data_IF_149636200192
#
_entry.id   IF_149636200192
#
_cell.length_a   1.000
_cell.length_b   1.000
_cell.length_c   1.000
_cell.angle_alpha   90.00
_cell.angle_beta   90.00
_cell.angle_gamma   90.00
#
_symmetry.space_group_name_H-M   'P 1'
#
loop_
_entity.id
_entity.type
_entity.pdbx_description
1 polymer ?
#
# COMPACT_ATOMS: atom_id res chain seq x y z
N UNK A 1 -25.15 1.15 -9.71
CA UNK A 1 -23.98 1.39 -10.48
C UNK A 1 -24.16 2.51 -11.44
N UNK A 2 -23.00 3.54 -11.14
CA UNK A 2 -22.45 4.30 -11.64
C UNK A 2 -21.66 4.15 -12.84
N UNK A 3 -22.12 4.20 -14.00
CA UNK A 3 -21.66 3.94 -15.37
C UNK A 3 -20.49 5.62 -15.80
N UNK A 4 -19.43 4.93 -15.89
CA UNK A 4 -18.02 5.99 -15.66
C UNK A 4 -17.66 5.67 -16.92
N UNK A 5 -18.37 7.39 -18.04
CA UNK A 5 -18.11 7.59 -18.83
C UNK A 5 -16.61 8.02 -19.42
N UNK A 6 -15.70 7.01 -19.99
CA UNK A 6 -14.81 7.39 -19.88
C UNK A 6 -14.27 7.97 -21.28
N UNK A 7 -13.50 8.64 -21.58
CA UNK A 7 -13.04 9.24 -23.35
C UNK A 7 -11.65 9.20 -23.55
N UNK A 8 -11.49 8.63 -24.41
CA UNK A 8 -10.09 8.35 -24.96
C UNK A 8 -9.71 9.67 -25.79
N UNK A 9 -8.25 10.39 -25.68
CA UNK A 9 -7.96 11.42 -26.47
C UNK A 9 -6.12 11.08 -26.62
N UNK A 10 -5.60 11.55 -28.09
CA UNK A 10 -4.67 11.96 -27.89
C UNK A 10 -4.47 13.84 -28.10
N UNK A 11 -3.43 14.23 -26.84
CA UNK A 11 -2.78 15.18 -26.22
C UNK A 11 -1.10 15.23 -26.35
N UNK A 12 -1.07 16.28 -26.57
CA UNK A 12 0.31 16.92 -26.44
C UNK A 12 0.71 16.81 -24.98
N UNK A 13 1.84 16.94 -24.45
CA UNK A 13 2.15 16.60 -23.10
C UNK A 13 3.79 16.87 -22.69
N UNK A 14 4.28 17.36 -21.33
CA UNK A 14 5.38 17.60 -21.27
C UNK A 14 5.77 16.93 -19.89
N UNK A 15 6.63 16.43 -20.09
CA UNK A 15 6.65 15.48 -18.85
C UNK A 15 8.54 15.79 -18.05
N UNK A 16 8.50 15.92 -16.81
CA UNK A 16 9.87 15.99 -16.53
C UNK A 16 10.65 17.36 -16.94
N UNK A 17 10.21 18.21 -17.53
CA UNK A 17 10.70 19.95 -18.29
C UNK A 17 11.00 19.19 -19.62
N UNK A 18 10.64 18.08 -19.97
CA UNK A 18 10.91 18.34 -21.67
C UNK A 18 10.56 19.16 -22.66
N UNK A 19 10.95 19.45 -23.35
CA UNK A 19 10.75 20.63 -24.17
C UNK A 19 10.08 19.80 -25.47
N UNK A 20 10.32 18.94 -25.71
CA UNK A 20 9.51 18.00 -26.83
C UNK A 20 8.23 17.56 -26.19
N UNK A 21 7.24 18.13 -26.72
CA UNK A 21 5.89 17.76 -26.65
C UNK A 21 5.16 16.60 -27.35
N UNK A 22 5.41 15.64 -26.86
CA UNK A 22 4.98 14.53 -27.65
C UNK A 22 3.72 14.06 -27.23
N UNK A 23 2.78 13.88 -28.67
CA UNK A 23 1.55 13.12 -28.48
C UNK A 23 1.16 11.93 -27.71
N UNK A 24 0.39 11.66 -26.43
CA UNK A 24 0.41 10.48 -25.86
C UNK A 24 -1.06 10.39 -25.89
N UNK A 25 -1.73 8.95 -25.94
CA UNK A 25 -2.84 8.89 -25.62
C UNK A 25 -3.04 8.62 -24.17
N UNK A 26 -4.11 9.61 -23.79
CA UNK A 26 -4.26 9.31 -22.13
C UNK A 26 -6.11 9.07 -22.38
N UNK A 27 -6.47 8.30 -21.56
CA UNK A 27 -8.19 8.26 -20.62
C UNK A 27 -8.49 9.15 -19.87
N UNK A 28 -9.41 9.34 -19.98
CA UNK A 28 -10.04 10.50 -19.12
C UNK A 28 -11.08 9.64 -18.49
N UNK A 29 -11.14 8.95 -17.25
CA UNK A 29 -12.30 8.41 -16.67
C UNK A 29 -13.02 9.94 -15.56
N UNK A 30 -14.64 9.99 -16.07
CA UNK A 30 -15.34 11.58 -15.09
C UNK A 30 -15.10 11.01 -13.89
N UNK A 31 -14.56 10.67 -12.76
CA UNK A 31 -14.63 10.58 -11.40
C UNK A 31 -15.20 11.60 -10.72
N UNK A 32 -15.80 11.74 -9.66
CA UNK A 32 -16.88 12.99 -8.62
C UNK A 32 -15.47 13.74 -8.34
N UNK A 33 -14.49 13.28 -8.41
CA UNK A 33 -13.13 13.58 -7.69
C UNK A 33 -12.52 14.70 -8.38
N UNK A 34 -11.98 15.61 -7.82
CA UNK A 34 -11.20 16.82 -8.19
C UNK A 34 -9.90 16.11 -8.97
N UNK A 35 -9.82 14.92 -8.87
CA UNK A 35 -8.05 14.53 -9.16
C UNK A 35 -7.65 13.87 -10.41
N UNK A 36 -6.95 14.50 -11.24
CA UNK A 36 -6.71 13.54 -12.13
C UNK A 36 -5.49 12.31 -11.81
N UNK A 37 -5.92 10.96 -12.22
CA UNK A 37 -4.85 10.12 -12.11
C UNK A 37 -3.52 9.65 -13.72
N UNK A 38 -3.00 9.84 -13.09
CA UNK A 38 -1.49 9.17 -13.99
C UNK A 38 -1.57 7.69 -13.80
N UNK A 39 -1.79 6.47 -14.18
CA UNK A 39 -1.51 5.21 -14.51
C UNK A 39 -0.37 4.84 -14.93
N UNK A 40 0.49 3.86 -13.99
CA UNK A 40 2.02 3.54 -14.50
C UNK A 40 1.52 2.25 -14.14
N UNK A 41 0.95 1.47 -14.64
CA UNK A 41 0.88 0.14 -14.47
C UNK A 41 0.84 -1.06 -16.04
N UNK A 42 0.95 -1.66 -15.82
CA UNK A 42 0.50 -2.66 -17.04
C UNK A 42 -0.43 -2.81 -18.23
N UNK A 43 -0.89 -2.82 -19.44
CA UNK A 43 -1.87 -2.28 -19.91
C UNK A 43 -2.94 -3.66 -20.01
N UNK A 44 -2.56 -4.82 -19.62
CA UNK A 44 -3.55 -6.17 -19.19
C UNK A 44 -3.92 -6.21 -18.00
N UNK A 45 -3.69 -5.00 -17.34
CA UNK A 45 -4.73 -4.65 -16.19
C UNK A 45 -6.02 -4.07 -16.78
N UNK A 46 -6.83 -4.72 -17.49
CA UNK A 46 -8.14 -4.28 -17.06
C UNK A 46 -8.47 -3.49 -16.00
N UNK A 47 -9.14 -2.22 -16.00
CA UNK A 47 -10.02 -1.82 -14.67
C UNK A 47 -10.87 -2.38 -14.50
N UNK A 48 -10.96 -2.06 -12.55
CA UNK A 48 -11.88 -2.92 -11.99
C UNK A 48 -13.58 -2.76 -12.75
N UNK A 49 -13.52 -2.32 -13.75
CA UNK A 49 -14.71 -2.11 -14.27
C UNK A 49 -14.60 -2.90 -15.61
N UNK A 50 -13.56 -3.81 -16.22
CA UNK A 50 -13.62 -4.56 -17.21
C UNK A 50 -13.75 -4.28 -18.95
N UNK A 51 -13.64 -2.75 -18.49
CA UNK A 51 -13.95 -2.33 -19.93
C UNK A 51 -13.17 -1.79 -21.20
N UNK A 52 -11.59 -1.64 -20.45
CA UNK A 52 -10.85 -1.09 -21.03
C UNK A 52 -9.75 -1.46 -21.85
N UNK A 53 -10.06 -2.09 -22.48
CA UNK A 53 -8.94 -2.43 -23.77
C UNK A 53 -8.23 -1.51 -24.50
N UNK A 54 -7.72 -0.51 -23.67
CA UNK A 54 -7.52 1.09 -24.60
C UNK A 54 -5.84 0.70 -24.82
N UNK A 55 -6.08 0.94 -25.87
CA UNK A 55 -5.00 1.45 -27.27
C UNK A 55 -4.03 0.05 -27.26
N UNK A 56 -4.16 0.17 -28.60
CA UNK A 56 -2.80 -0.79 -29.15
C UNK A 56 -1.45 0.23 -29.06
N UNK A 57 -1.45 1.07 -28.58
CA UNK A 57 -0.30 2.11 -28.45
C UNK A 57 0.70 1.14 -26.88
N UNK A 58 -0.35 0.54 -25.71
CA UNK A 58 0.60 0.07 -25.00
C UNK A 58 0.48 1.37 -23.68
N UNK A 59 0.87 0.53 -22.02
CA UNK A 59 0.58 1.25 -21.30
C UNK A 59 1.53 3.00 -21.67
N UNK A 60 1.38 3.91 -20.49
CA UNK A 60 2.06 5.40 -20.61
C UNK A 60 3.52 5.05 -21.16
N UNK A 61 3.91 3.74 -19.58
CA UNK A 61 5.73 3.61 -20.33
C UNK A 61 6.11 3.11 -21.33
N UNK A 62 5.23 2.22 -22.23
CA UNK A 62 5.46 1.91 -23.54
C UNK A 62 5.10 3.09 -24.46
N UNK A 63 4.64 3.54 -24.25
CA UNK A 63 4.38 5.45 -24.98
C UNK A 63 5.92 5.86 -25.06
N UNK A 64 5.89 6.11 -23.84
CA UNK A 64 7.39 6.45 -23.60
C UNK A 64 8.61 5.87 -24.53
N UNK A 65 8.36 4.60 -24.54
CA UNK A 65 10.08 3.54 -24.87
C UNK A 65 9.64 4.18 -26.50
N UNK A 66 8.07 3.56 -27.03
CA UNK A 66 7.70 3.88 -28.50
C UNK A 66 8.29 5.18 -29.02
N UNK A 67 8.65 6.45 -28.46
CA UNK A 67 8.68 7.90 -28.79
C UNK A 67 9.92 8.11 -28.61
N UNK A 68 10.72 6.93 -28.50
CA UNK A 68 12.03 7.30 -27.46
C UNK A 68 12.38 8.19 -26.72
N UNK A 69 11.46 8.69 -25.91
CA UNK A 69 11.52 9.17 -24.29
C UNK A 69 12.71 8.88 -23.70
N UNK A 70 12.40 7.48 -23.03
CA UNK A 70 13.37 6.79 -22.34
C UNK A 70 13.39 5.18 -23.25
N UNK A 71 15.02 4.82 -22.90
CA UNK A 71 15.87 3.69 -23.50
C UNK A 71 14.87 2.63 -23.19
N UNK A 72 14.51 2.29 -21.48
CA UNK A 72 14.20 1.26 -21.01
C UNK A 72 12.56 1.38 -20.43
N UNK A 73 11.86 -0.15 -20.37
CA UNK A 73 10.81 0.15 -19.88
C UNK A 73 10.86 -0.04 -18.49
N UNK A 74 10.71 1.22 -17.54
CA UNK A 74 11.04 1.37 -16.29
C UNK A 74 11.01 2.76 -15.80
N UNK A 75 10.57 2.72 -14.34
CA UNK A 75 10.59 3.82 -13.70
C UNK A 75 11.10 3.68 -12.31
N UNK A 76 11.54 4.44 -11.39
CA UNK A 76 12.30 4.63 -9.57
C UNK A 76 11.34 5.92 -9.29
N UNK A 77 10.50 5.34 -8.50
CA UNK A 77 10.11 6.40 -7.13
C UNK A 77 10.48 6.64 -6.16
N UNK A 78 10.76 7.64 -5.38
CA UNK A 78 11.64 8.22 -4.39
C UNK A 78 10.78 9.57 -4.12
N UNK A 79 9.80 8.74 -2.47
CA UNK A 79 9.45 9.39 -1.96
C UNK A 79 9.87 10.14 -0.86
N UNK A 80 10.28 11.05 -0.40
CA UNK A 80 10.84 11.86 0.91
C UNK A 80 10.20 11.47 2.09
N UNK A 81 10.90 12.12 3.24
CA UNK A 81 9.83 11.91 4.33
C UNK A 81 8.17 12.46 4.37
N UNK A 82 7.54 12.69 5.44
CA UNK A 82 6.06 12.83 5.46
C UNK A 82 6.49 14.27 5.08
N UNK A 83 7.66 15.23 5.59
CA UNK A 83 7.51 16.50 5.84
C UNK A 83 8.06 16.87 4.94
N UNK A 84 8.86 15.92 3.72
CA UNK A 84 9.57 16.45 2.45
C UNK A 84 8.81 16.97 1.55
N UNK A 85 9.38 17.85 0.78
CA UNK A 85 8.75 18.13 -0.21
C UNK A 85 9.14 17.97 -1.30
N UNK A 86 10.11 16.98 -1.78
CA UNK A 86 11.13 17.11 -2.52
C UNK A 86 10.81 14.91 -3.11
N UNK A 87 9.45 14.58 -3.29
CA UNK A 87 9.18 13.24 -4.02
C UNK A 87 9.35 13.68 -5.32
N UNK A 88 10.29 12.54 -6.01
CA UNK A 88 10.80 11.85 -7.37
C UNK A 88 10.38 10.72 -8.35
N UNK A 89 9.81 11.13 -9.24
CA UNK A 89 9.86 10.15 -10.10
C UNK A 89 10.74 10.23 -11.39
N UNK A 90 11.43 9.20 -11.73
CA UNK A 90 12.47 9.07 -12.84
C UNK A 90 12.27 8.42 -14.16
N UNK A 91 11.70 8.02 -14.76
CA UNK A 91 11.50 7.38 -16.18
C UNK A 91 12.36 6.88 -17.06
N UNK A 92 12.87 5.57 -17.28
CA UNK A 92 14.33 4.85 -18.26
C UNK A 92 15.23 4.44 -17.42
N UNK A 93 14.95 4.69 -15.62
CA UNK A 93 16.45 4.38 -15.09
C UNK A 93 16.23 4.30 -13.72
N UNK A 94 17.01 4.04 -12.76
CA UNK A 94 17.21 4.14 -11.31
C UNK A 94 17.85 5.47 -10.78
N UNK A 95 17.93 6.53 -9.94
CA UNK A 95 18.25 7.31 -9.57
C UNK A 95 19.30 6.55 -8.27
N UNK A 96 20.79 6.29 -8.33
CA UNK A 96 21.37 5.90 -7.41
C UNK A 96 22.05 6.25 -6.54
N UNK A 97 21.59 8.04 -6.54
CA UNK A 97 21.53 8.46 -5.06
C UNK A 97 21.03 8.67 -4.15
N UNK A 98 19.78 7.90 -4.66
CA UNK A 98 18.59 7.45 -4.11
C UNK A 98 18.24 6.72 -2.72
N UNK A 99 19.02 5.52 -3.06
CA UNK A 99 18.89 4.59 -2.62
C UNK A 99 20.46 4.13 -1.63
N UNK A 100 20.30 3.19 -0.52
CA UNK A 100 21.09 2.25 -0.31
C UNK A 100 21.01 0.93 -0.58
N UNK A 101 22.22 0.55 -1.15
CA UNK A 101 22.36 -1.22 -1.20
C UNK A 101 22.12 -1.25 -2.65
N UNK A 102 22.05 -2.31 -3.16
CA UNK A 102 21.90 -3.08 -4.77
C UNK A 102 20.71 -4.36 -4.94
N UNK A 103 20.31 -4.42 -3.96
CA UNK A 103 19.63 -5.61 -4.58
C UNK A 103 18.33 -5.65 -5.09
N UNK A 104 17.78 -6.39 -6.04
CA UNK A 104 16.74 -6.57 -6.72
C UNK A 104 15.80 -7.53 -6.50
N UNK A 105 14.74 -7.21 -6.24
CA UNK A 105 13.27 -8.54 -5.77
C UNK A 105 12.96 -9.16 -7.10
N UNK A 106 12.63 -9.92 -7.84
CA UNK A 106 12.24 -10.08 -9.02
C UNK A 106 10.51 -10.40 -8.44
N UNK A 107 9.81 -9.39 -9.23
CA UNK A 107 9.01 -9.57 -9.85
C UNK A 107 8.13 -10.89 -9.64
N UNK A 108 6.90 -11.03 -8.61
CA UNK A 108 6.02 -12.45 -9.16
C UNK A 108 4.78 -12.45 -9.97
N UNK A 109 4.41 -13.10 -10.67
CA UNK A 109 3.34 -13.52 -11.68
C UNK A 109 2.25 -13.92 -10.41
N UNK A 110 1.29 -13.01 -10.02
CA UNK A 110 0.38 -13.17 -9.39
C UNK A 110 -0.61 -13.33 -10.18
N UNK A 111 -1.43 -14.90 -10.93
CA UNK A 111 -2.77 -14.46 -11.62
C UNK A 111 -3.65 -14.95 -10.26
N UNK A 112 -4.40 -13.65 -10.25
CA UNK A 112 -5.48 -14.00 -9.14
C UNK A 112 -6.11 -14.69 -9.69
N UNK A 113 -6.38 -15.78 -9.49
CA UNK A 113 -7.71 -16.47 -9.34
C UNK A 113 -8.47 -16.17 -9.55
N UNK A 114 -9.55 -16.31 -10.89
CA UNK A 114 -10.60 -14.99 -10.82
C UNK A 114 -11.80 -14.81 -9.98
N UNK A 115 -11.58 -14.05 -8.99
CA UNK A 115 -12.53 -13.85 -7.91
C UNK A 115 -14.09 -13.29 -8.31
N UNK A 116 -15.43 -14.76 -8.59
CA UNK A 116 -16.31 -15.56 -9.44
C UNK A 116 -16.87 -14.46 -8.67
N UNK A 117 -17.30 -13.10 -9.21
CA UNK A 117 -18.26 -11.93 -8.61
C UNK A 117 -19.98 -12.95 -8.64
N UNK A 118 -20.91 -12.58 -7.90
CA UNK A 118 -22.04 -13.39 -7.37
C UNK A 118 -22.79 -13.30 -8.92
N UNK A 119 -22.09 -12.60 -9.86
CA UNK A 119 -23.18 -12.53 -11.31
C UNK A 119 -22.07 -13.27 -12.17
N UNK A 120 -21.35 -14.01 -12.12
CA UNK A 120 -20.96 -15.34 -12.71
C UNK A 120 -20.36 -14.52 -14.39
N UNK A 121 -19.78 -13.86 -14.27
CA UNK A 121 -18.70 -12.89 -14.90
C UNK A 121 -17.73 -13.13 -14.29
N UNK A 122 -16.37 -14.16 -15.60
CA UNK A 122 -15.18 -14.56 -15.05
C UNK A 122 -14.24 -13.53 -16.08
N UNK A 123 -13.76 -12.49 -14.98
CA UNK A 123 -13.31 -11.42 -15.80
C UNK A 123 -11.75 -12.11 -15.46
N UNK A 124 -11.18 -12.12 -16.43
CA UNK A 124 -9.57 -12.22 -16.95
C UNK A 124 -8.88 -11.06 -15.77
N UNK A 125 -8.95 -11.31 -14.38
CA UNK A 125 -8.20 -10.21 -13.80
C UNK A 125 -6.66 -10.02 -14.48
N UNK A 126 -6.47 -8.54 -15.25
CA UNK A 126 -4.61 -9.04 -15.55
C UNK A 126 -3.63 -9.38 -14.39
N UNK A 127 -2.72 -10.31 -15.52
CA UNK A 127 -1.47 -10.21 -14.43
C UNK A 127 -0.76 -9.00 -13.65
N UNK A 128 -1.17 -9.36 -12.37
CA UNK A 128 -0.95 -7.86 -11.39
C UNK A 128 0.70 -7.93 -11.55
N UNK A 129 0.91 -6.74 -11.95
CA UNK A 129 2.63 -6.14 -12.72
C UNK A 129 3.52 -5.37 -11.37
N UNK A 130 2.82 -5.59 -10.09
CA UNK A 130 3.79 -4.97 -8.99
C UNK A 130 3.49 -5.75 -8.07
N UNK A 131 3.58 -7.03 -7.75
CA UNK A 131 3.63 -8.06 -6.66
C UNK A 131 4.98 -8.55 -6.75
N UNK A 132 5.61 -8.88 -5.24
CA UNK A 132 6.56 -9.41 -4.69
C UNK A 132 6.69 -10.38 -3.97
N UNK A 133 7.62 -11.57 -3.63
CA UNK A 133 6.93 -12.62 -2.74
C UNK A 133 7.79 -11.84 -1.22
N UNK A 134 6.96 -11.92 -0.07
CA UNK A 134 7.82 -12.06 1.01
C UNK A 134 7.56 -13.05 2.18
N UNK A 135 8.67 -13.32 2.83
CA UNK A 135 8.61 -14.92 2.97
C UNK A 135 9.02 -14.60 5.01
N UNK A 136 8.81 -13.72 5.30
CA UNK A 136 8.67 -13.06 6.65
C UNK A 136 8.40 -11.67 7.24
N UNK A 137 7.25 -11.50 8.00
CA UNK A 137 7.84 -9.97 8.95
C UNK A 137 7.42 -10.74 10.32
N UNK A 138 8.26 -9.76 10.61
CA UNK A 138 8.80 -9.41 12.50
C UNK A 138 9.06 -8.41 12.93
N UNK A 139 8.31 -8.04 13.68
CA UNK A 139 8.51 -6.75 14.84
C UNK A 139 9.63 -7.55 15.70
N UNK A 140 10.72 -6.51 15.92
CA UNK A 140 11.80 -6.37 16.86
C UNK A 140 12.03 -5.13 17.45
N UNK A 141 12.13 -5.33 19.10
CA UNK A 141 12.49 -4.25 19.64
C UNK A 141 13.67 -4.16 20.52
N UNK A 142 14.19 -3.31 20.33
CA UNK A 142 15.65 -2.92 20.70
C UNK A 142 15.72 -2.78 22.25
N UNK A 143 14.91 -2.38 23.24
CA UNK A 143 14.77 -2.61 24.44
C UNK A 143 13.90 -3.49 25.04
N UNK A 144 14.24 -4.20 24.77
CA UNK A 144 13.87 -5.36 25.94
C UNK A 144 14.76 -5.65 27.18
N UNK A 145 14.15 -5.01 28.11
CA UNK A 145 14.49 -4.41 29.59
C UNK A 145 15.89 -5.48 30.30
N UNK A 146 16.56 -6.73 29.34
CA UNK A 146 17.65 -7.34 29.94
C UNK A 146 18.53 -7.67 28.66
N UNK A 147 18.40 -6.75 27.57
CA UNK A 147 19.44 -7.18 26.71
C UNK A 147 18.79 -8.32 25.49
N UNK A 148 17.82 -9.16 25.94
CA UNK A 148 17.09 -10.20 24.97
C UNK A 148 15.88 -9.12 24.49
N UNK A 149 16.35 -8.42 23.05
CA UNK A 149 15.64 -8.00 22.11
C UNK A 149 14.07 -8.82 22.23
N UNK A 150 12.93 -8.61 21.96
CA UNK A 150 11.33 -8.90 21.91
C UNK A 150 11.67 -9.17 21.06
N UNK A 151 11.50 -10.36 19.69
CA UNK A 151 11.46 -10.64 18.67
C UNK A 151 9.56 -10.97 18.32
N UNK A 152 8.82 -11.08 17.67
CA UNK A 152 7.65 -11.17 17.87
C UNK A 152 7.46 -11.50 15.78
N UNK A 153 7.04 -12.95 15.64
CA UNK A 153 6.99 -12.93 14.41
C UNK A 153 5.43 -12.77 13.76
N UNK A 154 5.10 -12.13 12.92
CA UNK A 154 3.81 -11.78 12.19
C UNK A 154 3.59 -13.15 11.46
N UNK A 155 4.77 -13.15 10.38
CA UNK A 155 4.30 -13.93 8.91
C UNK A 155 5.79 -15.20 9.54
N UNK A 156 5.57 -15.97 8.98
CA UNK A 156 7.04 -16.67 9.19
C UNK A 156 7.13 -17.24 7.48
N UNK A 157 7.87 -18.33 7.27
CA UNK A 157 8.36 -18.83 6.03
C UNK A 157 7.25 -20.22 5.83
N UNK A 158 7.31 -20.97 6.90
CA UNK A 158 6.44 -21.70 7.05
C UNK A 158 5.28 -21.54 7.32
N UNK A 159 4.30 -20.24 6.82
CA UNK A 159 3.36 -19.81 6.00
C UNK A 159 2.01 -20.25 5.28
N UNK A 160 2.91 -20.92 4.23
CA UNK A 160 1.95 -22.05 3.20
C UNK A 160 3.57 -22.94 2.96
N UNK A 161 2.59 -23.62 1.40
CA UNK A 161 3.79 -24.31 0.96
C UNK A 161 4.57 -24.02 0.06
N UNK A 162 4.45 -22.39 -0.41
CA UNK A 162 5.55 -21.71 -1.45
C UNK A 162 7.10 -21.02 -0.34
N UNK A 163 6.13 -21.01 0.54
CA UNK A 163 7.74 -20.56 1.82
C UNK A 163 7.24 -18.59 1.73
N UNK A 164 6.42 -17.98 0.90
CA UNK A 164 5.89 -16.57 0.97
C UNK A 164 4.76 -16.38 0.51
N UNK A 165 4.36 -15.16 0.87
CA UNK A 165 2.72 -14.47 0.54
C UNK A 165 3.57 -13.62 -0.86
N UNK A 166 2.10 -13.01 -1.49
CA UNK A 166 2.16 -12.33 -2.87
C UNK A 166 1.93 -10.93 -2.06
N UNK A 167 2.80 -10.31 -2.02
CA UNK A 167 2.81 -8.92 -1.83
C UNK A 167 2.88 -7.74 -2.89
N UNK A 168 1.78 -7.01 -2.96
CA UNK A 168 1.41 -5.85 -4.43
C UNK A 168 2.11 -4.27 -3.32
N UNK A 169 2.85 -4.28 -4.34
CA UNK A 169 3.37 -2.79 -4.04
C UNK A 169 3.07 -1.93 -4.21
N UNK A 170 2.21 -0.97 -3.79
CA UNK A 170 1.13 0.29 -4.05
C UNK A 170 1.71 1.34 -3.58
N UNK A 171 1.95 2.37 -4.43
CA UNK A 171 2.16 4.19 -4.00
C UNK A 171 1.29 4.76 -4.19
N UNK A 172 0.19 4.10 -4.82
CA UNK A 172 -1.45 5.48 -4.83
C UNK A 172 -1.87 5.84 -3.79
N UNK A 173 -1.71 4.80 -2.67
CA UNK A 173 -2.45 5.05 -1.51
C UNK A 173 -1.40 4.26 -0.45
N UNK A 174 -0.56 5.55 -0.47
CA UNK A 174 1.27 5.49 0.52
C UNK A 174 0.62 5.51 2.04
N UNK A 175 -0.64 5.69 2.89
CA UNK A 175 -1.01 5.61 3.69
C UNK A 175 -1.11 4.53 4.67
N UNK A 176 -1.33 3.23 3.86
CA UNK A 176 -1.81 1.79 4.95
C UNK A 176 -0.96 0.47 4.41
N UNK A 177 -0.19 0.06 4.92
CA UNK A 177 -0.23 -1.44 4.81
C UNK A 177 -1.25 -2.82 4.77
N UNK A 178 -1.47 -3.41 4.26
CA UNK A 178 -2.43 -4.47 4.32
C UNK A 178 -1.90 -5.52 4.18
N UNK A 179 -2.53 -6.24 5.61
CA UNK A 179 -1.34 -7.88 5.58
C UNK A 179 -3.07 -8.92 5.88
N UNK A 180 -2.56 -10.16 5.22
CA UNK A 180 -3.36 -10.67 5.77
C UNK A 180 -4.47 -11.14 6.92
N UNK A 181 -5.45 -10.99 7.27
CA UNK A 181 -6.41 -10.80 8.85
C UNK A 181 -5.55 -11.60 9.71
N UNK A 182 -5.04 -13.05 9.66
CA UNK A 182 -4.28 -13.78 10.85
C UNK A 182 -3.34 -12.85 11.37
N UNK A 183 -2.46 -12.03 10.35
CA UNK A 183 -1.13 -11.77 10.62
C UNK A 183 -1.39 -10.29 11.34
N UNK A 184 -2.39 -9.44 10.74
CA UNK A 184 -3.26 -8.38 11.23
C UNK A 184 -3.54 -8.50 12.99
N UNK A 185 -4.22 -10.00 13.08
CA UNK A 185 -4.35 -9.83 14.40
C UNK A 185 -3.38 -10.07 15.61
N UNK A 186 -2.51 -10.38 14.80
CA UNK A 186 -0.80 -10.69 15.36
C UNK A 186 -0.51 -9.70 16.02
N UNK A 187 -0.27 -8.75 14.89
CA UNK A 187 0.11 -7.01 15.05
C UNK A 187 -0.65 -6.39 16.04
N UNK A 188 -1.89 -6.56 16.24
CA UNK A 188 -2.80 -6.35 16.93
C UNK A 188 -2.95 -6.29 18.66
N UNK A 189 -2.59 -7.51 18.96
CA UNK A 189 -2.22 -8.37 19.60
C UNK A 189 -0.84 -7.71 20.29
N UNK A 190 -0.14 -7.76 19.46
CA UNK A 190 1.60 -7.53 19.83
C UNK A 190 1.63 -5.88 20.35
N UNK A 191 0.90 -5.21 19.78
CA UNK A 191 0.70 -3.37 20.38
C UNK A 191 -0.36 -2.92 21.09
N UNK A 192 -1.56 -4.11 21.19
CA UNK A 192 -2.76 -3.17 22.08
C UNK A 192 -3.55 -2.43 20.98
N UNK A 193 -3.48 -3.20 20.34
CA UNK A 193 -4.37 -2.38 18.62
C UNK A 193 -5.48 -2.60 18.97
N UNK A 194 -7.00 -1.83 18.60
CA UNK A 194 -8.15 -2.61 18.74
C UNK A 194 -8.95 -1.24 18.05
N UNK A 195 -10.13 -2.00 17.46
CA UNK A 195 -11.10 -1.30 16.42
C UNK A 195 -11.76 -0.80 17.61
N UNK A 196 -12.39 0.30 17.34
CA UNK A 196 -13.48 1.16 18.44
C UNK A 196 -14.15 1.50 17.62
N UNK A 197 -15.90 1.72 17.98
CA UNK A 197 -16.97 2.35 17.31
C UNK A 197 -16.62 3.87 17.65
N UNK A 198 -16.10 4.95 16.49
CA UNK A 198 -16.29 6.58 16.87
C UNK A 198 -17.76 7.11 17.05
N UNK A 199 -17.75 8.15 17.83
CA UNK A 199 -19.05 8.79 17.87
C UNK A 199 -19.06 10.38 17.52
N UNK A 200 -19.61 10.29 16.97
CA UNK A 200 -19.85 12.47 16.67
C UNK A 200 -21.53 12.78 16.96
N UNK A 201 -21.30 13.16 18.15
CA UNK A 201 -23.34 13.49 18.74
C UNK A 201 -23.68 12.38 18.59
N UNK A 202 -24.98 12.18 18.41
CA UNK A 202 -25.69 10.58 18.33
C UNK A 202 -25.30 9.82 17.34
N UNK A 203 -24.56 10.02 16.29
CA UNK A 203 -24.20 9.10 14.95
C UNK A 203 -22.75 8.52 15.55
N UNK A 204 -22.88 7.14 14.85
CA UNK A 204 -21.97 6.01 15.15
C UNK A 204 -21.42 6.53 13.91
N UNK A 205 -19.39 6.03 13.91
CA UNK A 205 -19.13 5.69 12.29
C UNK A 205 -17.81 4.35 12.87
N UNK A 206 -18.10 3.36 11.89
CA UNK A 206 -17.29 2.95 12.18
C UNK A 206 -16.04 3.08 11.25
N UNK A 207 -14.88 3.62 11.89
CA UNK A 207 -13.97 3.33 11.27
C UNK A 207 -12.88 2.14 11.26
N UNK A 208 -12.16 2.14 10.05
CA UNK A 208 -11.84 1.02 9.34
C UNK A 208 -10.26 0.94 9.66
N UNK A 209 -9.74 1.49 10.79
CA UNK A 209 -8.62 1.52 11.31
C UNK A 209 -8.87 0.87 12.70
N UNK A 210 -7.82 0.43 12.98
CA UNK A 210 -7.33 0.13 14.75
C UNK A 210 -6.84 0.98 15.27
N UNK A 211 -6.86 1.11 16.54
CA UNK A 211 -6.52 2.22 17.18
C UNK A 211 -5.11 1.70 17.98
N UNK A 212 -4.25 2.27 18.26
CA UNK A 212 -3.09 2.17 19.03
C UNK A 212 -2.30 3.46 20.30
N UNK A 213 -2.10 3.22 21.06
CA UNK A 213 -1.40 4.08 21.90
C UNK A 213 -0.39 4.68 21.06
N UNK A 214 -0.48 5.93 21.36
CA UNK A 214 0.62 7.21 20.79
C UNK A 214 2.21 6.68 21.38
N UNK A 215 2.12 6.22 22.25
CA UNK A 215 3.51 5.77 23.17
C UNK A 215 4.47 5.22 21.37
N UNK A 216 3.61 4.46 20.75
CA UNK A 216 5.04 3.88 19.43
C UNK A 216 5.09 4.47 18.66
N UNK A 217 5.05 5.98 18.82
CA UNK A 217 5.60 7.22 17.73
C UNK A 217 6.96 7.21 18.59
N UNK A 218 7.33 7.09 19.22
CA UNK A 218 9.11 7.38 19.49
C UNK A 218 9.14 5.95 20.68
N UNK A 219 8.75 4.83 19.81
CA UNK A 219 9.46 3.65 20.02
C UNK A 219 10.37 3.28 19.44
N UNK A 220 11.14 2.25 19.62
CA UNK A 220 12.30 1.80 18.64
C UNK A 220 11.96 0.63 18.25
N UNK A 221 10.52 0.08 18.05
CA UNK A 221 10.06 -1.15 17.35
C UNK A 221 10.31 -0.78 15.49
N UNK A 222 11.19 -1.90 15.29
CA UNK A 222 11.30 -2.30 13.79
C UNK A 222 10.63 -3.48 13.03
N UNK A 223 9.63 -3.18 11.97
CA UNK A 223 9.52 -4.26 11.13
C UNK A 223 10.56 -4.19 10.17
N UNK A 224 10.71 -5.31 10.23
CA UNK A 224 11.67 -6.62 9.50
C UNK A 224 11.04 -6.89 8.77
N UNK A 225 10.61 -6.72 7.68
CA UNK A 225 10.36 -7.08 6.15
C UNK A 225 10.95 -8.22 5.10
N UNK A 226 11.51 -9.41 5.23
CA UNK A 226 12.25 -10.51 4.24
C UNK A 226 11.35 -10.57 3.27
N UNK A 227 12.07 -10.38 2.22
CA UNK A 227 11.55 -10.44 0.42
C UNK A 227 12.09 -11.70 0.65
N UNK A 228 11.56 -12.70 -0.65
CA UNK A 228 12.02 -13.76 -0.81
C UNK A 228 11.87 -14.08 -2.75
N UNK A 229 12.28 -15.03 -3.20
CA UNK A 229 12.98 -15.36 -4.35
C UNK A 229 11.69 -16.46 -4.81
N UNK A 230 11.34 -16.36 -6.24
CA UNK A 230 10.84 -17.58 -7.13
C UNK A 230 11.29 -18.91 -6.07
N UNK A 231 10.11 -20.21 -6.15
CA UNK A 231 11.01 -21.24 -5.64
C UNK A 231 11.28 -21.30 -4.26
N UNK A 232 11.05 -20.35 -3.67
CA UNK A 232 10.51 -20.79 -1.84
C UNK A 232 12.34 -20.30 -1.33
N UNK A 233 13.33 -19.81 -2.27
CA UNK A 233 14.48 -19.12 -1.45
C UNK A 233 13.60 -17.69 -0.52
N UNK A 234 14.18 -17.76 0.68
CA UNK A 234 13.94 -16.77 1.32
C UNK A 234 15.07 -16.26 1.74
N UNK A 235 16.08 -15.71 1.29
CA UNK A 235 17.39 -14.87 1.41
C UNK A 235 17.33 -13.66 0.28
N UNK A 236 16.09 -13.08 0.38
CA UNK A 236 15.94 -11.93 -0.38
C UNK A 236 16.58 -11.14 0.66
N UNK A 237 16.13 -9.45 -0.06
CA UNK A 237 16.82 -8.38 0.84
C UNK A 237 15.54 -7.82 1.97
N UNK A 238 16.23 -7.64 3.04
CA UNK A 238 15.54 -7.29 4.46
C UNK A 238 15.35 -5.82 4.03
N UNK A 239 14.51 -5.41 4.72
CA UNK A 239 13.51 -3.85 5.06
C UNK A 239 13.36 -3.59 5.93
N UNK A 240 13.90 -2.48 6.60
CA UNK A 240 13.21 -1.98 8.20
C UNK A 240 12.14 -1.29 7.96
N UNK A 241 11.67 -1.00 8.73
CA UNK A 241 10.19 -0.26 8.53
C UNK A 241 9.74 0.06 10.04
N UNK A 242 10.50 1.49 10.54
CA UNK A 242 10.11 2.14 12.49
C UNK A 242 8.52 1.61 12.38
N UNK A 243 8.58 1.07 13.80
CA UNK A 243 7.07 0.83 13.66
C UNK A 243 6.39 2.43 13.75
N UNK A 244 6.89 3.85 14.32
CA UNK A 244 6.41 5.02 14.68
C UNK A 244 6.18 5.49 12.82
N UNK A 245 6.45 4.89 12.03
CA UNK A 245 5.81 5.79 10.97
C UNK A 245 4.41 4.76 10.46
N UNK A 246 3.95 3.62 10.94
CA UNK A 246 2.93 3.02 10.81
C UNK A 246 1.82 3.48 11.85
N UNK A 247 1.88 4.44 13.23
CA UNK A 247 1.76 4.98 13.87
C UNK A 247 0.98 6.46 13.66
N UNK A 248 0.02 6.92 13.43
CA UNK A 248 -0.75 8.25 12.50
C UNK A 248 -1.07 8.93 14.10
N UNK A 249 -0.40 10.53 14.05
CA UNK A 249 -1.42 11.24 15.11
C UNK A 249 -2.07 12.13 14.38
N UNK A 250 -3.47 11.65 13.80
CA UNK A 250 -4.68 11.74 13.30
C UNK A 250 -5.51 12.31 13.80
N UNK A 251 -6.12 11.69 15.14
CA UNK A 251 -7.07 12.09 15.53
C UNK A 251 -7.01 12.76 17.43
N UNK A 252 -5.97 13.23 17.51
CA UNK A 252 -6.19 13.72 19.10
C UNK A 252 -6.74 15.20 18.83
N UNK A 253 -6.42 15.69 17.66
CA UNK A 253 -6.94 17.14 17.37
C UNK A 253 -8.81 17.13 17.60
N UNK A 254 -9.09 16.23 17.10
CA UNK A 254 -10.76 15.64 17.09
C UNK A 254 -11.26 15.44 18.30
N UNK A 255 -10.32 14.50 18.78
CA UNK A 255 -10.41 14.18 20.58
C UNK A 255 -10.56 15.20 21.28
N UNK A 256 -9.37 16.29 21.62
CA UNK A 256 -9.45 17.42 22.59
C UNK A 256 -10.55 18.35 21.71
N UNK A 257 -10.82 18.91 20.67
CA UNK A 257 -12.04 19.11 20.50
C UNK A 257 -13.25 19.14 20.71
N UNK A 258 -13.77 17.53 21.37
CA UNK A 258 -14.81 17.01 21.28
C UNK A 258 -15.60 16.84 19.94
N UNK A 259 -15.02 16.65 18.75
CA UNK A 259 -15.42 16.40 17.65
C UNK A 259 -15.70 15.00 17.47
N UNK A 260 -14.78 13.83 17.88
CA UNK A 260 -14.86 12.71 17.99
C UNK A 260 -14.65 12.01 19.63
N UNK A 261 -15.81 11.08 19.94
CA UNK A 261 -16.11 10.60 21.01
C UNK A 261 -15.63 8.89 20.96
N UNK A 262 -15.15 8.65 21.85
CA UNK A 262 -15.01 6.93 21.75
C UNK A 262 -16.54 6.70 22.15
N UNK A 263 -17.28 5.82 21.43
CA UNK A 263 -18.64 5.53 21.63
C UNK A 263 -18.74 4.60 22.65
N UNK A 264 -18.01 3.89 23.53
CA UNK A 264 -17.57 2.52 24.52
C UNK A 264 -16.80 3.38 25.27
N UNK A 265 -16.67 2.98 26.70
CA UNK A 265 -16.01 3.35 27.53
C UNK A 265 -14.60 3.42 27.53
N UNK A 266 -13.86 4.38 27.63
CA UNK A 266 -12.38 4.64 27.23
C UNK A 266 -10.90 3.71 27.71
N UNK A 267 -11.67 2.69 28.58
CA UNK A 267 -11.10 1.89 29.34
C UNK A 267 -11.02 0.10 28.34
N UNK A 268 -11.76 -0.05 27.37
CA UNK A 268 -12.11 -0.84 26.74
C UNK A 268 -10.74 -0.57 25.70
N UNK A 269 -9.84 0.39 25.44
CA UNK A 269 -8.83 0.67 24.65
C UNK A 269 -7.74 0.27 24.89
N UNK A 270 -7.59 -0.01 26.08
CA UNK A 270 -6.69 -0.47 27.18
C UNK A 270 -5.28 0.72 27.33
N UNK A 271 -5.52 2.04 26.91
CA UNK A 271 -5.29 2.76 26.77
C UNK A 271 -5.66 3.93 27.36
N UNK A 272 -4.83 5.25 27.55
CA UNK A 272 -6.07 6.59 27.83
C UNK A 272 -6.50 7.57 26.43
N UNK A 273 -7.11 7.70 25.92
CA UNK A 273 -8.07 8.59 24.97
C UNK A 273 -7.28 9.74 24.30
N UNK A 274 -6.22 10.19 25.27
CA UNK A 274 -5.72 11.40 25.05
C UNK A 274 -4.71 10.92 24.11
N UNK A 275 -3.92 9.60 24.16
CA UNK A 275 -3.44 9.01 24.04
C UNK A 275 -3.20 8.43 22.43
N UNK A 276 -4.64 8.62 21.94
CA UNK A 276 -4.69 7.82 21.14
C UNK A 276 -4.49 8.10 19.52
N UNK A 277 -3.89 7.31 19.02
CA UNK A 277 -3.42 7.11 17.33
C UNK A 277 -3.80 5.67 16.81
N UNK A 278 -3.98 6.12 15.15
CA UNK A 278 -4.16 5.18 14.94
C UNK A 278 -3.10 4.41 14.34
N UNK A 279 -3.35 3.17 13.81
CA UNK A 279 -2.35 2.16 13.14
C UNK A 279 -2.70 1.36 11.73
N UNK A 280 -1.55 2.08 11.04
CA UNK A 280 -1.58 2.07 9.60
C UNK A 280 -1.32 0.74 8.90
N UNK A 281 -1.48 -0.37 10.02
CA UNK A 281 -1.21 -1.82 9.58
C UNK A 281 -2.46 -2.40 9.96
N UNK A 282 -3.33 -2.95 8.39
CA UNK A 282 -4.67 -3.11 8.09
C UNK A 282 -4.84 -4.38 7.87
N UNK A 283 -6.03 -5.23 8.00
CA UNK A 283 -6.71 -6.63 7.01
C UNK A 283 -6.80 -6.32 6.06
N UNK A 284 -6.12 -7.21 5.64
CA UNK A 284 -6.70 -7.18 3.49
C UNK A 284 -8.32 -7.75 3.85
N UNK A 285 -9.10 -6.90 3.56
CA UNK A 285 -10.28 -7.55 3.59
C UNK A 285 -10.86 -7.45 1.79
N UNK A 286 -10.90 -9.08 1.58
CA UNK A 286 -11.77 -8.43 0.66
C UNK A 286 -12.45 -8.52 -0.09
N UNK A 287 -12.93 -7.41 -0.82
CA UNK A 287 -13.91 -7.21 -1.14
C UNK A 287 -14.89 -7.72 -1.80
N UNK A 288 -15.62 -8.81 -1.31
CA UNK A 288 -16.43 -9.28 -0.95
C UNK A 288 -16.94 -10.32 -0.25
N UNK A 289 -16.32 -10.66 1.10
CA UNK A 289 -16.79 -10.87 2.46
C UNK A 289 -17.21 -9.72 3.07
N UNK A 290 -19.12 -9.47 2.92
CA UNK A 290 -19.75 -8.82 3.85
C UNK A 290 -19.02 -9.12 5.46
N UNK A 291 -19.07 -8.11 6.07
CA UNK A 291 -19.53 -8.00 7.46
C UNK A 291 -20.20 -7.01 7.99
#
# INVERSE_FOLDING_TARGET
MVMYRSRVFTKRFTIGGSEDVTEMTLCIALAREEKHLVRLAHPNITDDFGYLNLDPSGDFIDQMVNKSLIDIKGYSVYMDDVQGSKSKILFGGIDTEKYIGGDLVPMISNTYSSSVYPYGSVYPYGQDTKTVAVSSIVAVSASGNNGTGTNVTFLSPAYNANHHIPMRIDWTDPTDMYVPMDVAEIVYKTFGANFHPLRKGTQYYIDFYPYVDCKYRSSDWVLMVQFGYPAGNISGPLLEFPIKNFVLDDLKGFVKNGTLELADPPEALGFLVENICSLSIRPQIDEGSDI
#
